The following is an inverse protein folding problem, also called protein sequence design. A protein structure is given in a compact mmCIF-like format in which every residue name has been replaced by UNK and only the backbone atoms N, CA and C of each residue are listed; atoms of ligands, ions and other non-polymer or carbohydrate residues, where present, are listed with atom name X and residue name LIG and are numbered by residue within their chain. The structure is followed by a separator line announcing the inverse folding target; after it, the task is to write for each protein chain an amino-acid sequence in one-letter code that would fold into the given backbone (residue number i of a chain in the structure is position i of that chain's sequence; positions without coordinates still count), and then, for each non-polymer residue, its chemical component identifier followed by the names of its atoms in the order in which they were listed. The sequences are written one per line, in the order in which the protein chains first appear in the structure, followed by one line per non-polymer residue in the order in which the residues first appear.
data_IF_507669879791
#
_entry.id   IF_507669879791
#
_cell.length_a   1.000
_cell.length_b   1.000
_cell.length_c   1.000
_cell.angle_alpha   90.00
_cell.angle_beta   90.00
_cell.angle_gamma   90.00
#
_symmetry.space_group_name_H-M   'P 1'
#
loop_
_entity.id
_entity.type
_entity.pdbx_description
1 polymer ?
#
# COMPACT_ATOMS: atom_id res chain seq x y z
N UNK A 1 10.05 5.11 35.97
CA UNK A 1 11.10 4.32 34.77
C UNK A 1 10.76 2.94 34.58
N UNK A 2 10.82 2.29 35.43
CA UNK A 2 10.28 0.36 35.34
C UNK A 2 8.63 0.74 34.07
N UNK A 3 8.08 1.14 34.54
CA UNK A 3 6.51 1.14 33.93
C UNK A 3 6.60 1.76 32.25
N UNK A 4 7.96 2.61 32.14
CA UNK A 4 7.71 3.09 30.87
C UNK A 4 8.27 1.97 29.82
N UNK A 5 9.16 1.82 30.38
CA UNK A 5 10.06 0.44 29.83
C UNK A 5 8.80 -0.51 29.31
N UNK A 6 8.60 -1.28 30.52
CA UNK A 6 7.68 -1.73 30.38
C UNK A 6 6.37 -2.05 29.18
N UNK A 7 5.95 -0.99 28.78
CA UNK A 7 4.91 -0.70 27.99
C UNK A 7 5.38 -0.33 26.60
N UNK A 8 6.64 0.04 26.78
CA UNK A 8 7.48 -0.15 25.03
C UNK A 8 7.84 -1.39 24.82
N UNK A 9 8.36 -2.52 25.92
CA UNK A 9 8.89 -3.45 25.28
C UNK A 9 7.33 -4.07 24.86
N UNK A 10 6.46 -4.36 25.83
CA UNK A 10 4.78 -4.68 25.57
C UNK A 10 4.70 -3.96 23.81
N UNK A 11 4.70 -2.77 23.46
CA UNK A 11 4.57 -2.11 22.15
C UNK A 11 4.94 -3.19 21.12
N UNK A 12 6.59 -3.36 21.55
CA UNK A 12 7.81 -4.04 20.78
C UNK A 12 7.26 -5.16 20.39
N UNK A 13 6.71 -5.98 21.37
CA UNK A 13 6.33 -7.50 21.44
C UNK A 13 4.62 -7.72 20.67
N UNK A 14 3.93 -6.72 20.78
CA UNK A 14 2.59 -7.02 20.08
C UNK A 14 2.53 -6.46 18.86
N UNK A 15 3.88 -5.89 18.11
CA UNK A 15 4.28 -5.98 16.97
C UNK A 15 5.20 -7.57 15.93
N UNK A 16 6.00 -7.07 16.88
CA UNK A 16 7.19 -8.17 16.74
C UNK A 16 6.64 -9.29 16.37
N UNK A 17 5.96 -10.14 17.55
CA UNK A 17 5.39 -11.46 17.14
C UNK A 17 4.50 -12.14 16.01
N UNK A 18 3.54 -11.00 15.50
CA UNK A 18 2.82 -10.91 14.08
C UNK A 18 3.43 -10.72 12.99
N UNK A 19 4.24 -9.96 13.41
CA UNK A 19 5.04 -9.93 12.10
C UNK A 19 6.45 -10.69 11.98
N UNK A 20 6.98 -11.45 13.09
CA UNK A 20 7.95 -12.75 12.79
C UNK A 20 7.45 -14.06 12.45
N UNK A 21 6.22 -14.12 12.37
CA UNK A 21 4.86 -15.38 12.06
C UNK A 21 5.04 -15.11 10.49
N UNK A 22 4.52 -13.79 9.78
CA UNK A 22 4.59 -13.47 8.56
C UNK A 22 5.70 -13.76 7.83
N UNK A 23 6.81 -13.02 8.45
CA UNK A 23 8.26 -12.98 8.07
C UNK A 23 9.00 -14.28 7.61
N UNK A 24 8.72 -15.41 8.81
CA UNK A 24 8.74 -16.92 8.87
C UNK A 24 7.64 -17.59 7.38
N UNK A 25 6.81 -17.46 7.43
CA UNK A 25 5.90 -17.35 5.94
C UNK A 25 6.49 -16.96 4.56
N UNK A 26 6.92 -15.82 4.88
CA UNK A 26 7.74 -15.05 3.70
C UNK A 26 8.74 -15.44 3.15
N UNK A 27 9.94 -16.18 4.45
CA UNK A 27 11.34 -16.89 3.86
C UNK A 27 11.02 -18.23 3.33
N UNK A 28 9.96 -18.71 3.72
CA UNK A 28 9.48 -20.25 3.35
C UNK A 28 8.19 -20.03 2.12
N UNK A 29 8.36 -19.08 1.61
CA UNK A 29 7.30 -19.16 0.28
C UNK A 29 8.11 -19.84 -0.88
N UNK A 30 7.43 -20.90 -1.24
CA UNK A 30 7.66 -21.40 -2.39
C UNK A 30 8.25 -20.49 -3.91
N UNK A 31 8.67 -21.44 -4.97
CA UNK A 31 8.83 -21.03 -5.79
C UNK A 31 7.11 -20.18 -6.86
N UNK A 32 7.45 -19.22 -7.25
CA UNK A 32 5.96 -18.80 -8.22
C UNK A 32 5.35 -19.35 -8.57
N UNK A 33 3.87 -20.22 -8.78
CA UNK A 33 3.28 -20.91 -9.77
C UNK A 33 3.63 -20.00 -11.19
N UNK A 34 3.58 -21.13 -11.90
CA UNK A 34 3.95 -20.78 -13.03
C UNK A 34 2.76 -19.75 -14.13
N UNK A 35 1.63 -19.56 -13.68
CA UNK A 35 0.65 -19.37 -14.37
C UNK A 35 0.05 -18.23 -13.53
N UNK A 36 -0.36 -18.00 -12.46
CA UNK A 36 -1.19 -16.73 -12.09
C UNK A 36 -0.77 -15.23 -12.20
N UNK A 37 0.11 -15.07 -12.70
CA UNK A 37 0.80 -13.82 -12.79
C UNK A 37 1.91 -13.23 -13.56
N UNK A 38 2.25 -13.95 -14.47
CA UNK A 38 3.17 -13.79 -15.92
C UNK A 38 2.63 -12.59 -16.86
N UNK A 39 1.47 -12.69 -16.50
CA UNK A 39 0.48 -11.47 -17.97
C UNK A 39 0.66 -10.19 -17.77
N UNK A 40 1.36 -10.43 -15.98
CA UNK A 40 1.64 -8.70 -15.41
C UNK A 40 3.39 -8.61 -15.70
N UNK A 41 3.65 -9.19 -16.36
CA UNK A 41 5.31 -8.94 -16.40
C UNK A 41 5.18 -9.04 -18.21
N UNK A 42 5.04 -9.92 -18.52
CA UNK A 42 4.69 -10.70 -20.56
C UNK A 42 4.67 -9.43 -21.31
N UNK A 43 4.09 -8.35 -21.30
CA UNK A 43 4.40 -7.18 -21.31
C UNK A 43 5.57 -6.14 -21.08
N UNK A 44 6.11 -6.33 -20.41
CA UNK A 44 7.17 -5.48 -19.80
C UNK A 44 8.69 -6.17 -20.22
N UNK A 45 8.62 -7.88 -20.21
CA UNK A 45 9.93 -8.43 -20.36
C UNK A 45 9.57 -9.51 -21.47
N UNK A 46 10.54 -9.51 -22.64
CA UNK A 46 10.53 -10.04 -23.62
C UNK A 46 11.12 -12.00 -23.39
N UNK A 47 10.58 -12.53 -24.29
CA UNK A 47 11.45 -14.00 -24.12
C UNK A 47 12.97 -13.89 -23.59
N UNK A 48 13.30 -13.18 -24.77
CA UNK A 48 15.09 -12.82 -24.25
C UNK A 48 15.44 -12.71 -22.81
N UNK A 49 14.58 -12.15 -22.16
CA UNK A 49 15.09 -11.26 -20.87
C UNK A 49 14.95 -9.70 -21.02
N UNK A 50 15.14 -8.88 -21.73
CA UNK A 50 15.16 -7.27 -22.05
C UNK A 50 13.63 -7.16 -21.69
N UNK A 51 13.66 -6.00 -21.38
CA UNK A 51 12.62 -4.95 -20.43
C UNK A 51 12.23 -4.27 -21.65
N UNK A 52 10.91 -3.82 -22.05
CA UNK A 52 10.49 -2.83 -23.20
C UNK A 52 10.61 -1.88 -22.50
N UNK A 53 11.38 -1.28 -24.20
CA UNK A 53 11.63 0.36 -24.15
C UNK A 53 10.35 1.04 -24.15
N UNK A 54 8.91 0.71 -24.80
CA UNK A 54 8.23 1.59 -24.61
C UNK A 54 7.31 1.56 -23.61
N UNK A 55 7.11 3.03 -23.23
CA UNK A 55 6.21 3.44 -21.98
C UNK A 55 4.92 3.13 -21.73
N UNK A 56 3.85 2.35 -22.85
CA UNK A 56 3.07 1.86 -22.78
C UNK A 56 3.05 0.47 -21.73
N UNK A 57 3.65 -0.22 -21.85
CA UNK A 57 3.58 -1.59 -21.54
C UNK A 57 4.03 -1.67 -20.29
N UNK A 58 4.22 -0.37 -19.36
CA UNK A 58 3.95 -0.30 -18.33
C UNK A 58 3.57 0.25 -17.64
N UNK A 59 2.83 1.15 -18.30
CA UNK A 59 1.21 1.54 -18.04
C UNK A 59 -0.32 0.67 -18.18
N UNK A 60 -0.04 -0.58 -19.11
CA UNK A 60 -0.97 -1.17 -19.64
C UNK A 60 -1.71 -1.60 -18.16
N UNK A 61 -3.01 -1.78 -18.18
CA UNK A 61 -3.86 -2.62 -17.09
C UNK A 61 -3.52 -4.16 -16.69
N UNK A 62 -3.49 -4.52 -15.88
CA UNK A 62 -3.31 -5.93 -16.07
C UNK A 62 -4.80 -6.37 -14.96
N UNK A 63 -6.04 -6.84 -15.39
CA UNK A 63 -7.01 -7.20 -14.51
C UNK A 63 -7.93 -5.86 -14.08
N UNK A 64 -8.34 -5.12 -15.15
CA UNK A 64 -8.60 -3.98 -14.75
C UNK A 64 -8.04 -2.72 -14.13
N UNK A 65 -7.04 -3.20 -13.60
CA UNK A 65 -6.23 -2.56 -12.53
C UNK A 65 -4.71 -1.76 -13.52
N UNK A 66 -4.25 -0.48 -13.39
CA UNK A 66 -3.40 -0.16 -13.31
C UNK A 66 -2.25 -0.88 -11.87
N UNK A 67 -0.82 -1.17 -12.54
CA UNK A 67 0.15 -1.85 -12.17
C UNK A 67 1.23 -1.39 -12.04
N UNK A 68 1.59 -0.17 -12.69
CA UNK A 68 2.59 0.85 -13.14
C UNK A 68 4.01 0.15 -12.40
N UNK A 69 3.58 0.95 -10.30
CA UNK A 69 4.86 0.93 -9.68
C UNK A 69 5.16 -0.80 -9.08
N UNK A 70 4.02 -1.93 -9.40
CA UNK A 70 4.58 -2.40 -9.11
C UNK A 70 4.84 -3.67 -10.09
N UNK A 71 5.02 -3.41 -11.39
CA UNK A 71 5.86 -3.34 -12.42
C UNK A 71 7.27 -3.27 -12.08
N UNK A 72 7.36 -2.01 -11.49
CA UNK A 72 8.75 -1.15 -11.67
C UNK A 72 9.56 -2.41 -10.73
N UNK A 73 8.88 -2.87 -9.36
CA UNK A 73 9.15 -3.55 -8.57
C UNK A 73 9.32 -5.16 -8.76
N UNK A 74 8.67 -5.45 -9.98
CA UNK A 74 8.84 -7.06 -10.35
C UNK A 74 10.12 -6.69 -11.15
N UNK A 75 9.87 -6.17 -12.08
CA UNK A 75 11.70 -5.08 -12.38
C UNK A 75 12.76 -5.84 -12.11
N UNK A 76 12.82 -4.86 -11.05
CA UNK A 76 13.86 -4.88 -9.77
C UNK A 76 14.09 -6.00 -9.29
N UNK A 77 13.26 -6.83 -9.03
CA UNK A 77 13.22 -8.43 -8.61
C UNK A 77 14.18 -9.03 -9.53
N UNK A 78 13.81 -9.10 -10.42
CA UNK A 78 14.08 -10.32 -11.49
C UNK A 78 14.97 -10.04 -11.49
N UNK A 79 16.01 -8.76 -12.09
CA UNK A 79 17.35 -7.93 -11.59
C UNK A 79 17.82 -8.05 -10.96
N UNK A 80 17.62 -8.16 -9.30
CA UNK A 80 18.16 -7.86 -8.18
C UNK A 80 18.04 -9.81 -7.66
N UNK A 81 16.98 -10.17 -7.65
CA UNK A 81 16.93 -11.46 -7.17
C UNK A 81 17.07 -12.94 -7.75
N UNK A 82 16.71 -12.54 -9.29
CA UNK A 82 16.40 -13.61 -10.11
C UNK A 82 14.73 -13.38 -10.40
N UNK A 83 14.44 -13.08 -10.01
CA UNK A 83 12.59 -13.26 -9.66
C UNK A 83 12.11 -13.60 -8.92
N UNK A 84 13.10 -13.86 -7.34
CA UNK A 84 12.73 -14.81 -6.32
C UNK A 84 11.22 -14.73 -5.93
N UNK A 85 10.56 -15.28 -5.74
CA UNK A 85 9.11 -15.05 -4.93
C UNK A 85 9.19 -14.52 -3.54
N UNK A 86 10.47 -15.30 -2.85
CA UNK A 86 10.71 -14.65 -1.43
C UNK A 86 11.09 -13.23 -1.23
N UNK A 87 12.15 -12.68 -2.28
CA UNK A 87 12.26 -11.32 -2.44
C UNK A 87 11.44 -10.20 -2.21
N UNK A 88 10.16 -11.13 -2.91
CA UNK A 88 8.79 -10.14 -3.41
C UNK A 88 8.18 -10.46 -1.81
N UNK A 89 7.64 -11.70 -1.10
CA UNK A 89 7.47 -11.35 -0.20
C UNK A 89 8.10 -10.91 1.21
N UNK A 90 9.29 -10.39 0.94
CA UNK A 90 10.13 -9.73 2.39
C UNK A 90 9.68 -8.36 1.95
N UNK A 91 9.86 -8.11 0.23
CA UNK A 91 9.29 -6.78 0.20
C UNK A 91 7.80 -6.05 0.77
N UNK A 92 7.20 -7.01 0.67
CA UNK A 92 5.96 -7.54 0.94
C UNK A 92 5.22 -6.91 2.64
N UNK A 93 6.23 -7.94 3.31
CA UNK A 93 6.17 -7.81 4.75
C UNK A 93 7.15 -6.31 5.03
N UNK A 94 8.06 -5.95 4.13
CA UNK A 94 8.80 -4.88 4.79
C UNK A 94 7.64 -3.74 4.64
N UNK A 95 7.02 -3.04 3.30
CA UNK A 95 5.52 -2.55 3.30
C UNK A 95 4.65 -2.87 4.19
N UNK A 96 4.39 -4.03 4.92
CA UNK A 96 3.51 -4.03 5.87
C UNK A 96 4.13 -3.26 7.41
N UNK A 97 5.34 -3.38 7.66
CA UNK A 97 6.00 -2.46 8.88
C UNK A 97 6.22 -1.64 8.74
N UNK A 98 6.26 -0.48 7.09
CA UNK A 98 6.17 0.72 7.15
C UNK A 98 4.42 1.10 7.64
N UNK A 99 3.50 0.57 7.00
CA UNK A 99 2.26 0.60 7.80
C UNK A 99 2.31 0.58 9.27
N UNK A 100 2.63 -0.40 9.58
CA UNK A 100 2.56 -0.36 10.91
C UNK A 100 3.31 1.08 11.99
N UNK A 101 4.29 1.20 11.09
CA UNK A 101 5.16 2.64 11.39
C UNK A 101 4.45 3.94 11.93
N UNK A 102 3.58 3.89 10.66
CA UNK A 102 2.80 5.53 9.76
C UNK A 102 1.25 4.68 10.34
N UNK A 103 1.11 3.97 10.98
CA UNK A 103 -0.42 3.69 11.94
C UNK A 103 -0.08 4.41 13.21
N UNK A 104 1.22 3.63 13.80
CA UNK A 104 1.43 3.97 15.23
C UNK A 104 1.46 5.81 15.61
N UNK A 105 2.23 6.48 14.58
CA UNK A 105 1.91 7.89 14.06
C UNK A 105 0.29 8.24 14.06
N UNK A 106 -0.63 7.69 13.75
CA UNK A 106 -2.09 7.67 13.00
C UNK A 106 -3.10 7.17 14.26
N UNK A 107 -2.41 6.75 14.93
CA UNK A 107 -3.22 6.11 16.73
C UNK A 107 -3.88 7.64 17.09
N UNK A 108 -5.27 7.79 17.58
CA UNK A 108 -6.25 8.84 17.62
C UNK A 108 -5.52 8.85 19.41
N UNK A 109 -5.14 8.00 20.48
CA UNK A 109 -5.03 8.05 21.92
C UNK A 109 -2.67 8.47 21.70
N UNK A 110 -2.76 8.87 22.95
CA UNK A 110 -1.10 8.63 22.65
C UNK A 110 -0.75 8.13 23.90
N UNK A 111 0.33 7.12 23.85
CA UNK A 111 0.66 6.32 24.87
C UNK A 111 1.08 6.81 26.39
N UNK A 112 1.29 7.59 26.25
CA UNK A 112 1.45 8.32 27.70
C UNK A 112 0.09 8.95 28.30
N UNK A 113 -0.90 9.30 27.47
CA UNK A 113 -2.07 8.97 28.13
C UNK A 113 -3.02 7.96 28.93
N UNK A 114 -3.10 6.90 27.92
CA UNK A 114 -4.03 5.74 27.52
C UNK A 114 -3.30 4.76 26.81
N UNK A 115 -2.31 4.46 27.94
CA UNK A 115 -0.97 3.48 27.41
C UNK A 115 -1.68 1.79 26.99
N UNK A 116 -2.28 1.68 27.77
CA UNK A 116 -3.02 0.36 27.88
C UNK A 116 -4.26 0.42 26.33
N UNK A 117 -4.73 1.04 26.24
CA UNK A 117 -5.57 1.23 25.00
C UNK A 117 -4.68 1.39 23.61
N UNK A 118 -3.44 2.14 24.03
CA UNK A 118 -2.89 2.57 22.95
C UNK A 118 -2.07 1.26 22.52
N UNK A 119 -1.56 0.30 23.42
CA UNK A 119 -1.19 -0.99 23.17
C UNK A 119 -2.20 -2.11 22.60
N UNK A 120 -3.47 -1.69 23.22
CA UNK A 120 -4.62 -2.52 22.40
C UNK A 120 -4.91 -2.51 21.25
N UNK A 121 -4.86 -1.18 20.86
CA UNK A 121 -4.84 -0.90 19.08
C UNK A 121 -3.75 -1.03 18.41
N UNK A 122 -3.14 -0.73 18.48
CA UNK A 122 -1.50 -1.46 18.30
C UNK A 122 -1.56 -2.81 18.31
N UNK A 123 -1.73 -3.69 18.87
CA UNK A 123 -2.26 -4.99 18.52
C UNK A 123 -3.29 -5.25 17.42
N UNK A 124 -4.26 -4.61 17.70
CA UNK A 124 -5.21 -4.74 16.14
C UNK A 124 -4.80 -4.15 15.30
N UNK A 125 -4.21 -3.16 15.03
CA UNK A 125 -2.89 -2.91 13.76
C UNK A 125 -2.01 -3.75 13.38
N UNK A 126 -1.63 -4.49 14.59
CA UNK A 126 -0.29 -5.70 14.44
C UNK A 126 -1.38 -6.57 13.74
N UNK A 127 -2.08 -7.26 13.83
CA UNK A 127 -2.77 -8.69 13.93
C UNK A 127 -3.81 -8.14 12.57
N UNK A 128 -4.34 -7.07 11.77
CA UNK A 128 -4.88 -6.74 10.40
C UNK A 128 -3.92 -6.79 9.65
N UNK A 129 -2.69 -6.33 10.09
CA UNK A 129 -1.26 -5.82 9.00
C UNK A 129 -1.05 -7.41 8.49
N UNK A 130 -0.35 -8.41 9.45
CA UNK A 130 0.19 -9.45 9.89
C UNK A 130 -1.23 -10.64 9.99
N UNK A 131 -2.07 -10.58 9.24
CA UNK A 131 -3.05 -11.38 9.29
C UNK A 131 -2.84 -12.81 8.38
N UNK A 132 -2.51 -14.06 8.90
CA UNK A 132 -2.16 -15.25 8.21
C UNK A 132 -3.51 -15.40 7.09
N UNK A 133 -4.77 -14.99 7.18
CA UNK A 133 -5.97 -14.91 6.41
C UNK A 133 -5.29 -14.25 4.94
N UNK A 134 -4.50 -13.25 5.33
CA UNK A 134 -3.61 -12.79 3.73
C UNK A 134 -2.94 -13.60 3.44
N UNK A 135 -2.67 -14.90 3.72
CA UNK A 135 -1.90 -15.65 3.13
C UNK A 135 -1.23 -15.40 1.62
N UNK A 136 -2.23 -14.86 0.60
CA UNK A 136 -2.16 -14.94 -0.76
C UNK A 136 -1.53 -13.92 -0.74
N UNK A 137 -0.90 -13.05 0.09
CA UNK A 137 0.08 -11.42 0.01
C UNK A 137 1.14 -12.19 0.44
N UNK A 138 1.29 -13.13 1.39
CA UNK A 138 2.72 -13.26 1.70
C UNK A 138 3.09 -14.61 1.21
N UNK A 139 2.74 -15.04 0.81
CA UNK A 139 2.97 -16.61 -0.09
C UNK A 139 2.96 -16.26 -1.29
N UNK A 140 2.40 -15.60 -2.26
CA UNK A 140 2.58 -14.63 -3.54
C UNK A 140 2.75 -13.36 -3.11
N UNK A 141 4.18 -13.27 -3.07
CA UNK A 141 5.00 -11.78 -3.18
C UNK A 141 4.72 -10.83 -4.18
N UNK A 142 4.06 -11.57 -5.39
CA UNK A 142 3.34 -10.60 -6.53
C UNK A 142 1.91 -9.65 -5.69
N UNK A 143 0.81 -10.28 -6.04
CA UNK A 143 -0.28 -10.15 -4.94
C UNK A 143 0.28 -9.14 -3.87
N UNK A 144 0.95 -9.58 -3.10
CA UNK A 144 1.07 -8.58 -1.76
C UNK A 144 1.57 -7.42 -2.28
N UNK A 145 2.75 -7.47 -3.39
CA UNK A 145 3.67 -6.10 -3.85
C UNK A 145 2.43 -5.11 -4.05
N UNK A 146 1.69 -5.61 -5.14
CA UNK A 146 0.59 -4.55 -4.96
C UNK A 146 -0.31 -4.16 -4.13
N UNK A 147 -1.20 -4.86 -3.71
CA UNK A 147 -2.11 -4.47 -2.60
C UNK A 147 -1.80 -4.05 -1.25
N UNK A 148 -0.40 -4.34 -0.62
CA UNK A 148 0.17 -4.16 0.32
C UNK A 148 0.90 -2.65 0.41
N UNK A 149 1.43 -2.33 -0.47
CA UNK A 149 2.02 -1.28 -1.15
C UNK A 149 1.44 -0.14 -1.32
N UNK A 150 -0.11 -0.36 -2.22
CA UNK A 150 -0.68 0.60 -2.40
C UNK A 150 -1.40 0.98 -1.18
N UNK A 151 -1.68 0.23 -0.50
CA UNK A 151 -2.60 0.35 1.16
C UNK A 151 -1.49 1.44 2.08
N UNK A 152 -0.07 0.75 1.62
CA UNK A 152 1.20 1.97 2.39
C UNK A 152 1.81 3.35 2.06
N UNK A 153 1.15 3.44 0.82
CA UNK A 153 1.24 4.97 0.15
C UNK A 153 -0.68 5.56 0.71
N UNK A 154 -1.61 4.60 0.49
CA UNK A 154 -2.37 5.60 0.89
C UNK A 154 -2.51 5.95 2.29
N UNK A 155 -2.35 4.89 3.01
CA UNK A 155 -2.17 5.76 4.62
C UNK A 155 -0.70 6.42 4.59
N UNK A 156 0.02 6.78 4.00
CA UNK A 156 0.88 7.84 4.11
C UNK A 156 0.59 9.11 3.36
N UNK A 157 -0.09 9.25 2.49
CA UNK A 157 -1.19 10.38 2.18
C UNK A 157 -1.81 10.87 2.87
N UNK A 158 -2.99 10.02 4.01
CA UNK A 158 -3.56 10.12 5.07
C UNK A 158 -2.49 10.90 5.90
N UNK A 159 -1.41 10.52 6.43
CA UNK A 159 -0.89 10.74 7.23
C UNK A 159 -0.27 12.16 7.36
N UNK A 160 0.51 12.43 5.39
CA UNK A 160 1.34 13.80 5.55
C UNK A 160 0.17 14.65 5.27
N UNK A 161 -1.28 14.55 4.95
CA UNK A 161 -2.31 15.67 4.96
C UNK A 161 -2.80 15.82 6.62
N UNK A 162 -2.67 15.02 7.59
CA UNK A 162 -2.90 15.20 8.91
C UNK A 162 -1.71 15.94 9.68
N UNK A 163 -0.34 15.65 9.20
CA UNK A 163 0.71 16.69 9.00
C UNK A 163 0.45 18.56 8.61
N UNK A 164 -0.28 17.90 7.10
CA UNK A 164 -0.41 19.51 6.78
C UNK A 164 -1.38 20.16 7.66
N UNK A 165 -2.72 19.79 8.03
CA UNK A 165 -3.39 20.00 8.87
C UNK A 165 -2.94 20.99 10.29
N UNK A 166 -2.06 20.20 10.54
CA UNK A 166 -1.69 20.65 12.09
C UNK A 166 -0.10 21.77 11.79
N UNK A 167 0.64 21.70 10.69
CA UNK A 167 1.52 22.68 10.19
C UNK A 167 1.45 23.89 9.31
N UNK A 168 0.51 23.30 8.20
CA UNK A 168 -0.07 23.93 7.11
C UNK A 168 1.51 24.41 5.81
N UNK A 169 2.03 23.83 6.28
CA UNK A 169 3.61 23.28 5.44
C UNK A 169 3.43 23.01 4.51
N UNK A 170 3.36 23.51 2.98
CA UNK A 170 2.98 22.94 1.94
C UNK A 170 3.60 21.88 1.13
N UNK A 171 5.02 21.43 1.33
CA UNK A 171 5.12 19.88 1.53
C UNK A 171 4.56 19.26 2.18
N UNK A 172 3.81 19.05 3.22
CA UNK A 172 3.28 17.71 3.26
C UNK A 172 1.73 18.01 2.50
N UNK A 173 1.13 18.86 1.83
CA UNK A 173 0.18 19.17 1.13
C UNK A 173 0.77 17.96 -0.39
N UNK A 174 1.92 18.58 -0.98
CA UNK A 174 2.32 18.36 -1.80
C UNK A 174 2.75 16.49 -1.63
N UNK A 175 3.19 16.40 -0.67
CA UNK A 175 3.42 14.51 -0.25
C UNK A 175 2.20 14.26 -0.41
N UNK A 176 0.83 14.70 0.09
CA UNK A 176 -0.02 14.30 -0.06
C UNK A 176 -0.58 13.58 -1.65
N UNK A 177 -0.30 14.26 -2.73
CA UNK A 177 -0.87 14.28 -3.84
C UNK A 177 0.19 13.17 -4.37
N UNK A 178 1.49 13.43 -4.07
CA UNK A 178 2.30 12.38 -4.62
C UNK A 178 1.79 10.88 -4.37
N UNK A 179 1.73 10.94 -2.88
CA UNK A 179 1.58 9.71 -2.23
C UNK A 179 0.13 9.13 -3.00
N UNK A 180 -0.80 9.97 -2.95
CA UNK A 180 -1.95 9.60 -3.30
C UNK A 180 -2.14 8.73 -4.77
N UNK A 181 -1.33 9.45 -5.74
CA UNK A 181 -1.27 9.09 -7.40
C UNK A 181 -0.22 7.87 -6.94
N UNK A 182 0.99 7.68 -6.55
CA UNK A 182 1.56 6.18 -5.99
C UNK A 182 0.64 4.82 -5.98
N UNK A 183 -0.49 5.63 -4.68
CA UNK A 183 -1.43 4.31 -4.40
C UNK A 183 -2.21 3.95 -5.67
N UNK A 184 -2.35 4.79 -6.38
CA UNK A 184 -3.63 4.55 -7.54
C UNK A 184 -2.31 3.59 -8.81
N UNK A 185 -0.99 4.40 -9.09
CA UNK A 185 -0.13 3.88 -10.25
C UNK A 185 0.70 2.18 -9.57
N UNK A 186 0.37 2.22 -8.26
CA UNK A 186 0.48 0.78 -7.94
C UNK A 186 -0.76 -0.29 -7.97
N UNK A 187 -2.16 0.04 -7.43
CA UNK A 187 -2.84 -0.92 -7.66
C UNK A 187 -4.14 0.00 -6.95
N UNK A 188 -5.05 -0.23 -8.65
CA UNK A 188 -6.18 0.44 -8.70
C UNK A 188 -7.23 0.97 -7.37
N UNK A 189 -7.44 -0.28 -6.68
CA UNK A 189 -8.02 -0.53 -5.60
C UNK A 189 -8.11 0.81 -4.50
N UNK A 190 -6.89 1.27 -4.48
CA UNK A 190 -6.52 2.81 -3.88
C UNK A 190 -7.68 3.89 -4.29
N UNK A 191 -8.42 3.75 -5.11
CA UNK A 191 -9.66 4.49 -5.63
C UNK A 191 -10.21 5.17 -4.70
N UNK A 192 -10.62 3.97 -3.87
CA UNK A 192 -11.02 4.50 -2.15
C UNK A 192 -10.52 5.52 -1.59
N UNK A 193 -9.08 5.66 -2.12
CA UNK A 193 -8.39 6.94 -1.05
C UNK A 193 -9.32 8.32 -1.86
N UNK A 194 -9.43 8.48 -2.52
CA UNK A 194 -10.14 9.92 -3.12
C UNK A 194 -11.31 10.66 -2.62
N UNK A 195 -12.00 9.26 -2.15
CA UNK A 195 -13.13 9.73 -1.42
C UNK A 195 -12.77 9.78 0.00
N UNK A 196 -12.07 9.33 0.36
CA UNK A 196 -11.70 9.00 1.89
C UNK A 196 -10.63 10.80 2.46
N UNK A 197 -9.60 10.85 1.24
CA UNK A 197 -9.26 12.44 1.01
C UNK A 197 -10.35 13.41 1.33
N UNK A 198 -11.46 13.85 1.09
CA UNK A 198 -11.88 14.55 0.53
C UNK A 198 -13.00 14.58 2.07
N UNK A 199 -13.32 13.26 2.60
CA UNK A 199 -13.85 12.97 4.24
C UNK A 199 -13.30 13.85 5.32
N UNK A 200 -11.32 13.33 4.96
CA UNK A 200 -11.01 13.72 6.10
C UNK A 200 -10.63 15.33 5.54
N UNK A 201 -10.22 16.14 4.58
CA UNK A 201 -10.02 17.53 4.60
C UNK A 201 -11.11 18.50 5.07
N UNK A 202 -12.30 17.69 5.53
CA UNK A 202 -13.91 18.06 5.81
C UNK A 202 -13.35 17.82 7.67
N UNK A 203 -13.30 16.69 7.93
CA UNK A 203 -12.84 16.20 9.05
C UNK A 203 -11.94 16.93 10.00
N UNK A 204 -10.48 16.98 9.24
CA UNK A 204 -9.48 18.34 9.68
C UNK A 204 -9.99 19.71 9.46
N UNK A 205 -10.85 20.07 8.58
CA UNK A 205 -11.75 21.34 9.01
C UNK A 205 -10.53 22.18 8.59
N UNK A 206 -9.86 21.90 7.00
CA UNK A 206 -8.80 22.63 6.16
C UNK A 206 -9.68 23.76 5.50
N UNK A 207 -8.65 25.17 4.77
CA UNK A 207 -9.96 25.65 4.27
C UNK A 207 -10.07 25.08 3.29
N UNK A 208 -11.34 25.95 3.05
CA UNK A 208 -12.36 25.62 1.37
C UNK A 208 -11.74 25.18 0.57
N UNK A 209 -10.45 26.37 -0.30
CA UNK A 209 -10.14 25.98 -1.21
C UNK A 209 -9.23 24.72 -1.45
N UNK A 210 -8.76 24.13 0.28
CA UNK A 210 -8.10 23.03 0.24
C UNK A 210 -8.86 21.27 0.21
N UNK A 211 -10.26 21.85 0.46
CA UNK A 211 -11.28 21.43 0.31
C UNK A 211 -11.81 21.31 -1.29
N UNK A 212 -11.94 22.28 -1.70
CA UNK A 212 -12.06 22.55 -3.34
C UNK A 212 -11.70 21.66 -4.07
N UNK A 213 -9.99 21.93 -3.33
CA UNK A 213 -9.03 21.05 -4.46
C UNK A 213 -9.02 19.85 -4.74
N UNK A 214 -9.19 19.66 -3.52
CA UNK A 214 -9.06 17.86 -3.01
C UNK A 214 -10.16 16.95 -3.97
N UNK A 215 -11.40 17.99 -4.00
CA UNK A 215 -12.59 17.69 -4.15
C UNK A 215 -12.34 17.54 -6.34
N UNK A 216 -11.62 18.66 -6.43
CA UNK A 216 -11.95 18.61 -7.61
C UNK A 216 -10.70 17.27 -8.49
N UNK A 217 -9.56 17.18 -7.54
CA UNK A 217 -8.69 16.30 -7.50
C UNK A 217 -9.31 14.46 -7.23
N UNK A 218 -10.33 14.48 -6.52
CA UNK A 218 -11.20 13.12 -6.86
C UNK A 218 -11.94 12.61 -8.04
N UNK A 219 -12.67 14.09 -8.21
CA UNK A 219 -13.20 13.96 -9.23
C UNK A 219 -12.74 13.72 -10.33
N UNK A 220 -11.63 14.31 -10.90
CA UNK A 220 -10.98 13.97 -11.88
C UNK A 220 -10.28 12.81 -12.21
N UNK A 221 -9.47 12.78 -10.92
CA UNK A 221 -8.60 11.10 -11.08
C UNK A 221 -9.74 10.26 -11.26
N UNK A 222 -10.93 9.95 -10.74
CA UNK A 222 -12.05 8.76 -10.51
C UNK A 222 -12.75 8.77 -11.94
N UNK A 223 -12.71 9.99 -12.48
CA UNK A 223 -13.74 10.48 -13.69
C UNK A 223 -12.51 9.90 -15.12
N UNK A 224 -11.18 10.24 -14.88
CA UNK A 224 -9.88 9.65 -15.43
C UNK A 224 -9.85 8.37 -15.57
N UNK A 225 -10.07 7.55 -14.77
CA UNK A 225 -10.13 6.18 -14.25
C UNK A 225 -11.12 5.62 -15.06
N UNK A 226 -12.42 5.91 -14.95
CA UNK A 226 -13.59 5.83 -15.55
C UNK A 226 -13.64 5.45 -16.70
N UNK A 227 -13.17 6.86 -17.68
CA UNK A 227 -13.08 7.15 -18.95
C UNK A 227 -12.30 6.00 -19.80
N UNK A 228 -11.26 5.45 -18.88
CA UNK A 228 -10.35 4.84 -19.41
C UNK A 228 -10.54 3.46 -19.22
N UNK A 229 -11.63 3.29 -18.44
CA UNK A 229 -11.77 1.39 -18.20
C UNK A 229 -12.56 1.22 -18.93
N UNK A 230 -12.15 -0.68 -19.30
CA UNK A 230 -12.38 -1.44 -20.21
C UNK A 230 -12.53 -2.90 -19.51
N UNK A 231 -13.76 -3.50 -19.46
CA UNK A 231 -13.52 -5.14 -18.97
C UNK A 231 -12.81 -6.02 -19.85
N UNK A 232 -12.08 -6.59 -19.47
CA UNK A 232 -11.29 -8.05 -20.64
C UNK A 232 -12.51 -8.86 -20.95
N UNK A 233 -12.50 -9.09 -22.56
CA UNK A 233 -13.74 -9.81 -22.76
C UNK A 233 -13.99 -11.66 -22.44
N UNK A 234 -12.96 -11.99 -21.72
CA UNK A 234 -12.79 -13.11 -20.95
C UNK A 234 -13.68 -13.09 -19.81
N UNK A 235 -14.55 -11.83 -18.97
CA UNK A 235 -14.11 -11.59 -17.41
C UNK A 235 -15.98 -12.11 -17.52
N UNK A 236 -16.30 -13.27 -16.47
CA UNK A 236 -17.53 -13.18 -16.64
C UNK A 236 -18.65 -12.23 -16.67
N UNK A 237 -19.72 -12.04 -17.15
CA UNK A 237 -20.88 -11.11 -16.72
C UNK A 237 -21.22 -11.59 -15.31
N UNK A 238 -20.68 -10.69 -14.36
CA UNK A 238 -21.92 -10.58 -12.76
C UNK A 238 -23.24 -10.03 -13.49
N UNK A 239 -23.78 -10.87 -13.23
CA UNK A 239 -25.58 -10.05 -13.00
C UNK A 239 -25.57 -9.39 -11.85
#
# INVERSE_FOLDING_TARGET
MFRKISFLILQFIVVAIPASLIFYYALNAGSLPDNDYWDSISHILSPQGEFSGNISDWVIRNNEHYILLTKLVYAANIVITGGSNVGLSLFTWFMAVLQVLILYQLIPVKSRQYPVLFVALLLAVSIFLFSPRHAHNWILGMSGTAWISANCFSLGAILTLQYYANTVKLSYYLATFVLSLCALATYSTSLALFPTLVIAVVLLKLQRRDQALMVALSITVVSLYLLNYSKPTHHPDNC
#
